data_IF_863962118564
#
_entry.id   IF_863962118564
#
_cell.length_a   1.000
_cell.length_b   1.000
_cell.length_c   1.000
_cell.angle_alpha   90.00
_cell.angle_beta   90.00
_cell.angle_gamma   90.00
#
_symmetry.space_group_name_H-M   'P 1'
#
loop_
_entity.id
_entity.type
_entity.pdbx_description
1 polymer ?
#
# COMPACT_ATOMS: atom_id res chain seq x y z
N UNK A 1 0.78 -4.32 -32.02
CA UNK A 1 2.06 -3.71 -31.82
C UNK A 1 2.21 -4.22 -30.58
N UNK A 2 3.68 -4.92 -30.29
CA UNK A 2 4.23 -5.12 -28.96
C UNK A 2 5.13 -3.99 -28.23
N UNK A 3 4.46 -3.50 -27.06
CA UNK A 3 5.46 -2.32 -26.54
C UNK A 3 6.38 -2.42 -26.64
N UNK A 4 7.44 -1.58 -26.50
CA UNK A 4 8.95 -1.86 -26.52
C UNK A 4 8.97 -2.27 -25.36
N UNK A 5 10.45 -3.05 -24.51
CA UNK A 5 10.20 -2.88 -23.15
C UNK A 5 10.93 -1.93 -22.57
N UNK A 6 10.11 -1.94 -21.55
CA UNK A 6 10.41 -0.78 -20.44
C UNK A 6 11.69 -0.71 -19.72
N UNK A 7 11.90 0.66 -20.04
CA UNK A 7 13.91 0.41 -19.32
C UNK A 7 13.79 0.24 -17.97
N UNK A 8 15.16 -0.74 -17.41
CA UNK A 8 15.15 -1.01 -16.15
C UNK A 8 15.52 -0.13 -15.59
N UNK A 9 16.00 1.66 -15.92
CA UNK A 9 15.75 2.39 -14.98
C UNK A 9 14.06 3.71 -14.36
N UNK A 10 13.40 2.25 -15.44
CA UNK A 10 11.67 3.19 -14.78
C UNK A 10 11.54 2.83 -13.65
N UNK A 11 11.71 1.51 -13.69
CA UNK A 11 12.02 0.99 -12.08
C UNK A 11 12.33 1.22 -11.19
N UNK A 12 14.14 1.67 -11.09
CA UNK A 12 14.80 1.79 -10.55
C UNK A 12 15.42 3.52 -11.23
N UNK A 13 14.31 4.37 -10.31
CA UNK A 13 14.99 6.08 -10.44
C UNK A 13 16.33 6.15 -9.97
N UNK A 14 17.22 6.55 -10.02
CA UNK A 14 18.10 6.82 -9.26
C UNK A 14 18.15 7.54 -8.17
N UNK A 15 18.72 7.90 -7.11
CA UNK A 15 18.38 8.63 -6.02
C UNK A 15 19.57 8.56 -4.40
N UNK A 16 19.13 8.67 -3.98
CA UNK A 16 19.45 8.84 -2.56
C UNK A 16 19.86 7.10 -1.70
N UNK A 17 18.62 6.68 -2.25
CA UNK A 17 18.63 5.47 -1.46
C UNK A 17 19.41 4.34 -2.65
N UNK A 18 19.53 3.00 -1.91
CA UNK A 18 20.40 1.75 -2.68
C UNK A 18 18.88 0.84 -3.40
N UNK A 19 19.14 0.13 -4.12
CA UNK A 19 17.99 -0.79 -5.49
C UNK A 19 18.78 -2.26 -4.52
N UNK A 20 18.22 -3.04 -4.18
CA UNK A 20 17.93 -4.32 -4.00
C UNK A 20 17.19 -5.27 -4.23
N UNK A 21 17.38 -7.12 -4.66
CA UNK A 21 16.46 -7.77 -4.85
C UNK A 21 16.91 -8.65 -3.38
N UNK A 22 15.26 -9.22 -2.46
CA UNK A 22 15.14 -9.79 -1.33
C UNK A 22 14.46 -11.11 -1.63
N UNK A 23 14.73 -12.11 -1.62
CA UNK A 23 14.17 -13.83 -2.18
C UNK A 23 13.35 -13.95 -0.73
N UNK A 24 12.12 -14.18 -0.93
CA UNK A 24 11.09 -14.16 0.48
C UNK A 24 9.67 -15.27 -0.47
N UNK A 25 9.20 -16.22 0.16
CA UNK A 25 7.84 -16.41 0.13
C UNK A 25 7.80 -17.07 -1.34
N UNK A 26 8.72 -18.00 -2.47
CA UNK A 26 8.79 -17.90 -3.37
C UNK A 26 9.13 -16.76 -4.39
N UNK A 27 9.44 -16.16 -4.24
CA UNK A 27 9.77 -14.81 -5.20
C UNK A 27 10.87 -13.93 -4.98
N UNK A 28 11.29 -13.38 -5.41
CA UNK A 28 11.82 -12.42 -5.49
C UNK A 28 11.19 -10.89 -5.32
N UNK A 29 11.97 -9.69 -4.43
CA UNK A 29 10.92 -8.70 -4.39
C UNK A 29 12.10 -7.15 -4.28
N UNK A 30 12.14 -6.48 -5.42
CA UNK A 30 12.70 -5.49 -5.20
C UNK A 30 12.27 -4.41 -4.02
N UNK A 31 13.09 -4.18 -3.90
CA UNK A 31 13.32 -3.25 -2.90
C UNK A 31 14.20 -1.59 -2.51
N UNK A 32 13.67 -0.54 -2.43
CA UNK A 32 14.56 0.76 -2.65
C UNK A 32 14.75 1.22 -0.66
N UNK A 33 16.13 1.27 -0.66
CA UNK A 33 16.61 1.34 0.96
C UNK A 33 17.47 2.59 1.48
N UNK A 34 17.29 3.23 2.77
CA UNK A 34 17.89 4.06 2.55
C UNK A 34 18.06 4.29 4.12
N UNK A 35 19.35 4.23 4.75
CA UNK A 35 19.21 4.57 6.18
C UNK A 35 19.53 2.93 6.91
N UNK A 36 20.52 4.01 8.10
CA UNK A 36 20.63 2.51 9.31
C UNK A 36 19.31 2.37 10.81
N UNK A 37 19.62 1.67 11.28
CA UNK A 37 18.91 1.75 12.33
C UNK A 37 17.73 0.71 12.43
N UNK A 38 16.51 0.93 13.70
CA UNK A 38 15.20 -0.01 13.55
C UNK A 38 14.44 0.32 12.21
N UNK A 39 13.93 -1.07 11.52
CA UNK A 39 13.27 -1.25 10.02
C UNK A 39 12.07 -0.93 10.39
N UNK A 40 11.89 -0.06 9.44
CA UNK A 40 10.59 1.03 9.12
C UNK A 40 10.34 -0.02 7.29
N UNK A 41 9.38 -1.06 7.04
CA UNK A 41 9.48 -1.12 5.62
C UNK A 41 7.60 -0.70 5.31
N UNK A 42 7.76 -0.03 4.22
CA UNK A 42 7.03 0.56 3.31
C UNK A 42 6.03 0.12 2.56
N UNK A 43 4.67 -0.23 1.93
CA UNK A 43 4.14 -0.49 1.43
C UNK A 43 3.09 -0.27 0.53
N UNK A 44 3.24 0.30 -0.87
CA UNK A 44 2.87 0.81 -2.00
C UNK A 44 1.12 0.45 -1.80
N UNK A 45 0.39 1.31 -2.61
CA UNK A 45 -1.00 0.77 -2.97
C UNK A 45 -0.90 0.95 -4.53
N UNK A 46 -2.20 0.87 -5.08
CA UNK A 46 -2.53 0.83 -6.73
C UNK A 46 -2.76 2.41 -6.93
N UNK A 47 -2.59 2.53 -7.73
CA UNK A 47 -1.84 2.52 -9.14
C UNK A 47 0.29 2.74 -8.88
N UNK A 48 0.45 2.73 -7.94
CA UNK A 48 2.14 2.81 -7.54
C UNK A 48 2.52 2.03 -7.61
N UNK A 49 3.89 1.84 -7.10
CA UNK A 49 4.80 1.24 -6.83
C UNK A 49 6.10 1.55 -5.57
N UNK A 50 7.36 1.10 -5.57
CA UNK A 50 8.08 1.73 -3.88
C UNK A 50 8.20 3.69 -4.10
N UNK A 51 8.42 4.11 -5.20
CA UNK A 51 8.56 5.40 -5.76
C UNK A 51 7.78 6.42 -4.73
N UNK A 52 6.33 5.86 -4.22
CA UNK A 52 5.82 6.51 -3.82
C UNK A 52 6.11 6.99 -2.19
N UNK A 53 6.85 5.97 -1.75
CA UNK A 53 7.57 6.50 -0.31
C UNK A 53 9.25 7.14 -0.64
N UNK A 54 9.56 8.20 -1.58
CA UNK A 54 10.74 8.53 -1.74
C UNK A 54 11.12 9.62 -0.94
N UNK A 55 10.25 10.18 -0.32
CA UNK A 55 9.66 11.34 0.55
C UNK A 55 10.22 11.05 1.62
N UNK A 56 9.14 9.75 2.42
CA UNK A 56 9.21 8.87 3.36
C UNK A 56 10.93 8.29 3.15
N UNK A 57 11.06 7.75 2.82
CA UNK A 57 12.89 6.98 3.00
C UNK A 57 13.34 8.38 3.43
N UNK A 58 13.77 9.07 3.05
CA UNK A 58 14.67 10.26 3.05
C UNK A 58 14.69 10.80 4.43
N UNK A 59 13.44 11.01 4.85
CA UNK A 59 12.74 11.86 6.25
C UNK A 59 12.84 10.59 7.25
N UNK A 60 12.33 9.78 6.95
CA UNK A 60 13.01 8.47 7.68
C UNK A 60 14.41 7.82 8.47
N UNK A 61 15.29 7.93 6.97
CA UNK A 61 16.56 7.62 7.30
C UNK A 61 17.46 9.10 7.91
N UNK A 62 16.64 9.98 7.65
CA UNK A 62 17.20 11.32 8.51
C UNK A 62 16.71 11.38 9.55
N UNK A 63 15.97 10.31 9.85
CA UNK A 63 15.45 10.15 11.84
C UNK A 63 16.09 9.50 12.68
N UNK A 64 16.98 8.57 11.96
CA UNK A 64 17.59 7.58 12.38
C UNK A 64 16.95 5.86 11.97
N UNK A 65 15.84 5.88 11.28
CA UNK A 65 15.65 4.57 10.56
C UNK A 65 16.18 4.06 9.49
N UNK A 66 16.16 2.69 9.40
CA UNK A 66 16.34 2.07 8.37
C UNK A 66 15.11 1.70 7.36
N UNK A 67 14.67 2.62 6.61
CA UNK A 67 13.61 2.92 5.74
C UNK A 67 14.02 1.92 4.20
N UNK A 68 12.96 1.14 4.30
CA UNK A 68 12.48 0.04 3.36
C UNK A 68 11.46 -0.09 2.22
N UNK A 69 11.69 0.75 1.49
CA UNK A 69 10.23 0.50 0.16
C UNK A 69 10.41 -0.51 -1.05
N UNK A 70 9.18 -1.52 -0.31
CA UNK A 70 9.31 -3.21 -1.38
C UNK A 70 8.27 -2.21 -2.14
N UNK A 71 8.44 -3.17 -3.34
CA UNK A 71 7.60 -3.44 -4.42
C UNK A 71 6.81 -4.57 -3.95
N UNK A 72 5.25 -4.28 -4.30
CA UNK A 72 4.76 -5.63 -3.96
C UNK A 72 5.20 -6.45 -5.08
N UNK A 73 4.36 -8.18 -4.88
CA UNK A 73 4.15 -9.22 -6.15
C UNK A 73 3.60 -8.63 -7.50
N UNK A 74 4.37 -8.87 -8.02
CA UNK A 74 4.07 -8.45 -9.36
C UNK A 74 4.02 -6.99 -10.23
N UNK A 75 4.66 -6.33 -9.01
CA UNK A 75 4.53 -4.75 -9.48
C UNK A 75 6.22 -3.82 -9.20
N UNK A 76 6.66 -3.32 -10.17
CA UNK A 76 7.69 -2.62 -9.62
C UNK A 76 8.88 -3.41 -10.68
N UNK A 77 9.44 -3.68 -9.48
CA UNK A 77 10.97 -4.73 -9.85
C UNK A 77 10.63 -6.18 -9.13
N UNK A 78 9.86 -6.27 -9.06
CA UNK A 78 9.69 -7.86 -7.75
C UNK A 78 9.12 -8.76 -8.96
N UNK A 79 9.11 -9.46 -8.99
CA UNK A 79 8.91 -11.31 -9.57
C UNK A 79 7.47 -10.86 -9.83
N UNK A 80 6.87 -11.85 -11.34
CA UNK A 80 5.36 -11.42 -11.52
C UNK A 80 5.45 -12.98 -11.83
N UNK A 81 4.63 -13.65 -10.76
CA UNK A 81 4.13 -15.08 -10.37
C UNK A 81 2.89 -15.54 -10.82
N UNK A 82 2.80 -16.37 -11.77
CA UNK A 82 1.48 -16.94 -12.19
C UNK A 82 0.12 -16.95 -10.79
N UNK A 83 0.50 -16.81 -9.42
CA UNK A 83 -0.71 -16.96 -8.56
C UNK A 83 0.13 -16.09 -7.01
N UNK A 84 -0.51 -16.41 -6.42
CA UNK A 84 0.04 -16.05 -4.97
C UNK A 84 -0.54 -14.23 -4.91
N UNK A 85 -1.91 -14.00 -5.23
CA UNK A 85 -1.82 -12.53 -4.96
C UNK A 85 -3.44 -12.45 -4.14
N UNK A 86 -3.45 -13.65 -3.10
CA UNK A 86 -4.77 -13.17 -2.24
C UNK A 86 -3.87 -12.81 -1.45
N UNK A 87 -4.49 -12.14 -0.17
CA UNK A 87 -3.80 -10.99 1.17
C UNK A 87 -3.28 -12.25 1.71
N UNK A 88 -3.60 -13.12 2.11
CA UNK A 88 -2.71 -13.80 2.86
C UNK A 88 -1.26 -14.03 2.78
N UNK A 89 -1.32 -14.11 1.24
CA UNK A 89 0.00 -14.94 0.80
C UNK A 89 0.84 -13.41 0.50
N UNK A 90 0.31 -12.58 0.35
CA UNK A 90 1.00 -10.92 -0.26
C UNK A 90 1.36 -10.53 1.16
N UNK A 91 0.52 -11.20 2.59
CA UNK A 91 1.06 -10.86 3.76
C UNK A 91 2.21 -11.92 4.10
N UNK A 92 2.34 -12.88 3.74
CA UNK A 92 3.44 -13.75 3.94
C UNK A 92 4.92 -13.36 2.63
N UNK A 93 4.28 -12.74 1.65
CA UNK A 93 5.55 -11.68 1.18
C UNK A 93 6.21 -10.70 1.96
N UNK A 94 5.29 -10.03 2.71
CA UNK A 94 5.88 -8.91 3.48
C UNK A 94 6.36 -9.19 4.49
N UNK A 95 6.31 -10.50 5.56
CA UNK A 95 6.95 -10.89 6.54
C UNK A 95 7.61 -11.32 6.22
N UNK A 96 7.88 -12.04 5.20
CA UNK A 96 9.47 -13.34 4.82
C UNK A 96 10.59 -11.85 4.42
N UNK A 97 10.12 -11.11 3.97
CA UNK A 97 11.07 -9.53 3.44
C UNK A 97 11.44 -9.38 4.89
N UNK A 98 10.57 -8.84 5.74
CA UNK A 98 11.33 -8.95 6.85
C UNK A 98 12.45 -9.36 7.98
N UNK A 99 11.99 -11.11 7.63
CA UNK A 99 12.86 -12.06 8.14
C UNK A 99 14.39 -12.06 7.00
N UNK A 100 14.04 -12.44 5.77
CA UNK A 100 14.86 -11.91 4.83
C UNK A 100 16.23 -10.52 4.67
N UNK A 101 15.66 -9.49 5.25
CA UNK A 101 16.59 -8.18 5.60
C UNK A 101 17.16 -8.96 7.58
N UNK A 102 17.13 -9.83 7.77
CA UNK A 102 17.75 -10.42 8.98
C UNK A 102 17.04 -9.73 10.30
N UNK A 103 16.15 -9.37 10.11
CA UNK A 103 15.09 -8.50 11.64
C UNK A 103 14.35 -8.95 12.06
N UNK A 104 14.51 -9.07 13.32
CA UNK A 104 13.62 -10.01 14.41
C UNK A 104 12.20 -9.29 14.38
N UNK A 105 11.81 -8.25 13.67
CA UNK A 105 10.82 -7.70 14.03
C UNK A 105 10.52 -6.02 12.60
N UNK A 106 9.57 -5.48 12.52
CA UNK A 106 9.80 -4.64 11.76
C UNK A 106 8.24 -3.06 12.15
N UNK A 107 8.67 -2.63 12.13
CA UNK A 107 7.66 -1.27 11.95
C UNK A 107 7.23 -1.06 10.61
N UNK A 108 5.95 -1.25 10.51
CA UNK A 108 5.15 -1.80 9.07
C UNK A 108 4.25 -0.59 8.80
N UNK A 109 4.54 0.35 7.49
CA UNK A 109 3.71 1.27 6.73
C UNK A 109 2.70 0.66 5.65
N UNK A 110 1.54 0.97 5.65
CA UNK A 110 1.29 0.66 4.17
C UNK A 110 0.40 1.77 3.74
N UNK A 111 -0.10 1.80 2.66
CA UNK A 111 -0.94 2.77 2.29
C UNK A 111 -1.57 2.04 1.49
N UNK A 112 -3.05 2.37 1.02
CA UNK A 112 -4.23 2.01 0.41
C UNK A 112 -4.20 -0.10 0.03
N UNK A 113 -4.03 -0.84 -0.88
CA UNK A 113 -3.67 -2.21 -0.52
C UNK A 113 -2.55 -2.43 -0.37
N UNK A 114 -1.29 -1.73 -0.04
CA UNK A 114 -0.29 -1.91 1.09
C UNK A 114 -0.97 -1.82 2.48
N UNK A 115 -1.89 -0.95 3.03
CA UNK A 115 -2.27 -0.59 3.71
C UNK A 115 -3.20 -2.16 4.19
N UNK A 116 -4.09 -2.18 3.37
CA UNK A 116 -4.61 -3.71 3.87
C UNK A 116 -3.60 -5.31 4.15
N UNK A 117 -2.92 -4.84 3.12
CA UNK A 117 -1.83 -6.47 3.31
C UNK A 117 -1.32 -5.71 4.75
N UNK A 118 -0.63 -4.16 5.47
CA UNK A 118 -0.09 -4.30 6.36
C UNK A 118 -1.37 -4.58 8.12
N UNK A 119 -2.18 -4.60 7.64
CA UNK A 119 -2.99 -5.14 8.55
C UNK A 119 -3.27 -6.74 9.03
N UNK A 120 -3.51 -7.08 7.85
CA UNK A 120 -3.60 -8.34 7.42
C UNK A 120 -1.85 -9.03 7.92
N UNK A 121 -1.41 -8.49 7.66
CA UNK A 121 0.66 -9.12 8.79
C UNK A 121 0.17 -8.98 10.02
N UNK A 122 -0.28 -8.04 10.40
CA UNK A 122 -0.12 -7.33 11.81
C UNK A 122 -1.10 -8.48 12.62
N UNK A 123 -2.44 -8.88 11.88
CA UNK A 123 -3.48 -9.87 12.03
C UNK A 123 -2.68 -11.32 12.33
N UNK A 124 -2.07 -11.86 11.06
CA UNK A 124 -1.45 -12.84 11.15
C UNK A 124 0.03 -13.52 12.02
N UNK A 125 0.69 -12.56 11.98
CA UNK A 125 2.09 -12.38 12.39
C UNK A 125 2.43 -11.36 13.12
N UNK A 126 1.77 -11.04 14.20
CA UNK A 126 1.87 -9.82 15.14
C UNK A 126 3.44 -9.42 15.95
N UNK A 127 4.13 -10.99 16.34
CA UNK A 127 5.80 -10.96 16.69
C UNK A 127 6.56 -10.21 15.46
N UNK A 128 5.84 -10.14 14.46
CA UNK A 128 6.93 -9.67 13.60
C UNK A 128 6.76 -7.94 13.09
N UNK A 129 5.93 -7.71 13.60
CA UNK A 129 5.37 -5.95 13.48
C UNK A 129 5.68 -5.32 14.91
N UNK A 130 6.21 -4.73 15.12
CA UNK A 130 6.66 -3.92 16.05
C UNK A 130 5.43 -2.86 16.20
N UNK A 131 5.56 -2.22 15.48
CA UNK A 131 4.09 -0.95 15.39
C UNK A 131 3.61 -0.81 13.61
N UNK A 132 2.53 -0.76 13.83
CA UNK A 132 1.36 -1.12 12.56
C UNK A 132 0.85 0.74 12.25
N UNK A 133 1.52 1.65 10.93
CA UNK A 133 1.06 2.72 10.52
C UNK A 133 0.15 2.34 9.17
N UNK A 134 -0.91 3.09 9.03
CA UNK A 134 -1.74 2.87 7.61
C UNK A 134 -1.92 3.59 7.47
N UNK A 135 -2.15 4.16 5.94
CA UNK A 135 -2.91 5.37 4.91
C UNK A 135 -3.84 5.03 4.44
N UNK A 136 -4.86 5.73 4.46
CA UNK A 136 -5.96 5.41 3.38
C UNK A 136 -6.33 4.28 3.34
N UNK A 137 -6.71 3.22 3.87
CA UNK A 137 -7.45 2.29 4.15
C UNK A 137 -8.02 2.00 5.26
N UNK A 138 -8.97 1.80 5.57
CA UNK A 138 -9.70 1.10 6.87
C UNK A 138 -9.41 -0.51 7.31
N UNK A 139 -9.51 -0.77 8.01
CA UNK A 139 -9.23 -2.14 8.63
C UNK A 139 -10.31 -3.31 7.86
N UNK A 140 -10.14 -4.72 6.80
CA UNK A 140 -10.35 -4.88 6.39
C UNK A 140 -11.44 -5.46 6.85
N UNK A 141 -12.09 -5.88 7.80
CA UNK A 141 -13.55 -6.18 8.11
C UNK A 141 -14.11 -4.92 8.10
N UNK A 142 -13.96 -3.71 8.62
CA UNK A 142 -14.60 -2.46 8.10
C UNK A 142 -14.72 -2.00 6.62
N UNK A 143 -13.77 -1.85 5.99
CA UNK A 143 -14.04 -1.94 4.62
C UNK A 143 -14.54 -2.72 4.27
N UNK A 144 -14.60 -4.14 4.30
CA UNK A 144 -15.94 -4.64 4.13
C UNK A 144 -17.75 -4.70 4.24
N UNK A 145 -17.63 -4.23 5.96
CA UNK A 145 -18.50 -3.60 6.13
C UNK A 145 -19.03 -3.12 5.35
N UNK A 146 -18.13 -1.53 5.04
CA UNK A 146 -18.61 -0.50 4.47
C UNK A 146 -18.98 -0.59 2.59
N UNK A 147 -18.50 -1.65 2.70
CA UNK A 147 -18.73 -2.11 0.96
C UNK A 147 -19.86 -2.50 0.74
N UNK A 148 -20.29 -3.29 1.47
CA UNK A 148 -21.97 -3.99 1.74
C UNK A 148 -22.97 -3.37 2.28
N UNK A 149 -22.76 -1.81 3.56
CA UNK A 149 -23.73 -1.07 4.07
C UNK A 149 -23.71 -0.03 4.23
N UNK A 150 -22.92 0.63 3.21
CA UNK A 150 -23.00 2.05 2.57
C UNK A 150 -22.79 1.76 1.23
N UNK A 151 -24.04 2.84 0.60
CA UNK A 151 -24.09 2.76 -0.60
C UNK A 151 -23.24 3.43 -1.41
N UNK A 152 -22.53 4.66 -0.65
CA UNK A 152 -22.04 6.16 -1.23
C UNK A 152 -20.04 5.07 -1.38
N UNK A 153 -20.36 4.25 -0.10
CA UNK A 153 -18.58 3.68 -0.17
C UNK A 153 -18.58 2.40 -1.36
N UNK A 154 -19.85 1.48 -1.48
CA UNK A 154 -20.26 0.84 -2.74
C UNK A 154 -20.04 1.70 -3.87
N UNK A 155 -20.50 2.91 -4.52
CA UNK A 155 -20.18 3.71 -5.43
C UNK A 155 -18.58 3.87 -5.99
N UNK A 156 -18.04 4.36 -4.39
CA UNK A 156 -16.59 4.67 -4.26
C UNK A 156 -15.67 3.69 -4.69
N UNK A 157 -15.89 2.40 -4.52
CA UNK A 157 -15.37 1.25 -4.94
C UNK A 157 -15.66 0.58 -5.99
N UNK A 158 -16.84 1.16 -6.93
CA UNK A 158 -17.15 0.50 -8.22
C UNK A 158 -15.98 0.82 -9.18
N UNK A 159 -15.12 1.14 -8.97
CA UNK A 159 -14.10 0.75 -9.92
C UNK A 159 -13.20 -1.20 -9.83
N UNK A 160 -13.57 -1.63 -8.11
CA UNK A 160 -12.67 -2.84 -8.32
C UNK A 160 -14.13 -4.34 -8.58
N UNK A 161 -15.68 -3.61 -9.54
CA UNK A 161 -16.13 -4.62 -10.04
C UNK A 161 -15.96 -4.33 -11.60
N UNK A 162 -15.46 -2.92 -12.20
CA UNK A 162 -14.90 -3.36 -13.34
C UNK A 162 -13.49 -4.45 -13.28
N UNK A 163 -12.80 -4.32 -12.43
CA UNK A 163 -10.94 -5.03 -12.44
C UNK A 163 -11.84 -6.73 -12.52
N UNK A 164 -13.19 -7.20 -12.51
CA UNK A 164 -13.78 -8.63 -12.36
C UNK A 164 -13.74 -8.90 -14.34
N UNK A 165 -13.44 -7.90 -15.08
CA UNK A 165 -14.06 -8.51 -16.37
C UNK A 165 -12.60 -8.65 -16.57
N UNK A 166 -12.51 -10.17 -17.69
CA UNK A 166 -11.22 -10.72 -18.34
C UNK A 166 -10.68 -9.76 -19.42
N UNK A 167 -9.36 -9.62 -18.95
CA UNK A 167 -8.43 -8.30 -20.07
C UNK A 167 -8.59 -6.93 -20.69
N UNK A 168 -10.34 -6.85 -20.11
CA UNK A 168 -10.32 -5.75 -20.38
C UNK A 168 -9.94 -4.14 -19.29
N UNK A 169 -9.72 -4.60 -18.23
CA UNK A 169 -8.58 -3.48 -16.77
C UNK A 169 -7.46 -3.55 -17.27
N UNK A 170 -6.63 -4.70 -17.75
CA UNK A 170 -5.31 -4.79 -17.81
C UNK A 170 -5.27 -3.89 -19.32
N UNK A 171 -6.01 -3.82 -20.55
CA UNK A 171 -5.75 -3.15 -20.99
C UNK A 171 -6.19 -1.75 -21.10
N UNK A 172 -6.85 -1.26 -20.65
CA UNK A 172 -7.13 0.55 -19.90
C UNK A 172 -5.89 0.59 -19.68
N UNK A 173 -5.36 -0.41 -17.92
CA UNK A 173 -4.18 0.61 -17.36
C UNK A 173 -3.15 0.86 -18.73
N UNK A 174 -2.95 0.39 -19.55
CA UNK A 174 -1.35 0.27 -20.52
C UNK A 174 -2.04 1.08 -21.51
N UNK A 175 -2.98 1.26 -21.85
CA UNK A 175 -3.35 2.05 -23.36
C UNK A 175 -2.87 3.67 -22.91
N UNK A 176 -2.62 3.93 -23.97
CA UNK A 176 -1.96 5.32 -24.11
C UNK A 176 -0.61 5.72 -23.49
N UNK A 177 -0.07 4.80 -23.17
CA UNK A 177 1.30 4.84 -22.58
C UNK A 177 0.52 4.93 -20.53
N UNK A 178 -0.22 4.07 -20.26
CA UNK A 178 -0.59 4.41 -18.92
C UNK A 178 -1.59 5.32 -18.43
N UNK A 179 -2.19 6.11 -19.54
CA UNK A 179 -2.96 7.40 -19.58
C UNK A 179 -4.15 7.59 -18.24
N UNK A 180 -4.84 6.31 -18.46
CA UNK A 180 -6.06 5.96 -17.14
C UNK A 180 -5.31 5.53 -15.37
N UNK A 181 -4.00 5.92 -15.45
CA UNK A 181 -3.02 5.84 -14.20
C UNK A 181 -3.02 7.09 -13.94
N UNK A 182 -2.42 7.64 -14.71
CA UNK A 182 -2.33 9.35 -14.65
C UNK A 182 -3.56 9.80 -14.21
N UNK A 183 -5.05 9.74 -14.48
CA UNK A 183 -5.87 9.96 -14.42
C UNK A 183 -6.45 9.55 -13.07
N UNK A 184 -6.57 8.71 -12.47
CA UNK A 184 -6.70 8.26 -11.22
C UNK A 184 -5.81 8.57 -10.24
N UNK A 185 -4.24 8.67 -10.71
CA UNK A 185 -3.77 9.42 -9.31
C UNK A 185 -4.64 10.90 -9.01
N UNK A 186 -4.91 11.97 -10.32
CA UNK A 186 -5.26 13.32 -10.12
C UNK A 186 -6.80 13.32 -9.82
N UNK A 187 -7.33 12.13 -9.96
CA UNK A 187 -9.21 12.48 -9.13
C UNK A 187 -9.01 11.93 -8.23
N UNK A 188 -7.98 10.61 -7.65
CA UNK A 188 -7.90 10.81 -6.29
C UNK A 188 -7.31 11.51 -4.97
N UNK A 189 -6.36 12.58 -5.56
CA UNK A 189 -5.80 13.33 -4.93
C UNK A 189 -6.68 14.28 -4.11
N UNK A 190 -6.60 15.29 -3.43
CA UNK A 190 -6.94 16.72 -3.22
C UNK A 190 -7.05 17.42 -3.95
N UNK A 191 -7.14 18.80 -3.46
CA UNK A 191 -6.79 20.28 -4.24
C UNK A 191 -5.33 20.44 -4.21
N UNK A 192 -5.08 19.65 -3.11
CA UNK A 192 -3.08 20.66 -3.13
C UNK A 192 -2.75 20.06 -4.07
N UNK A 193 -2.67 18.50 -4.63
CA UNK A 193 -1.37 17.79 -5.44
C UNK A 193 -1.75 18.22 -7.21
N UNK A 194 -2.73 18.88 -7.24
CA UNK A 194 -3.15 18.98 -8.68
C UNK A 194 -2.13 20.38 -9.21
N UNK A 195 -1.19 19.71 -10.45
CA UNK A 195 -0.44 21.04 -11.07
C UNK A 195 0.75 20.80 -10.17
N UNK A 196 1.36 20.33 -9.36
CA UNK A 196 2.54 20.16 -8.39
C UNK A 196 3.97 19.77 -9.65
N UNK A 197 4.64 20.01 -10.05
CA UNK A 197 5.65 19.58 -10.70
C UNK A 197 5.94 18.06 -10.06
N UNK A 198 6.60 18.13 -8.81
CA UNK A 198 6.31 16.25 -8.03
C UNK A 198 5.43 15.55 -8.57
N UNK A 199 4.31 15.78 -8.61
CA UNK A 199 3.21 15.24 -9.05
C UNK A 199 3.01 14.51 -10.42
N UNK A 200 3.55 15.27 -11.25
CA UNK A 200 3.53 14.81 -12.87
C UNK A 200 4.73 14.08 -12.94
N UNK A 201 5.82 14.57 -11.91
CA UNK A 201 6.50 13.04 -12.45
C UNK A 201 6.98 12.09 -11.91
N UNK A 202 6.05 11.82 -10.54
CA UNK A 202 5.27 10.87 -9.66
C UNK A 202 4.52 10.13 -10.85
N UNK A 203 3.56 10.60 -11.76
CA UNK A 203 2.64 10.42 -12.55
C UNK A 203 3.01 9.48 -13.57
N UNK A 204 4.64 10.03 -14.07
CA UNK A 204 5.29 9.66 -15.35
C UNK A 204 5.66 8.54 -14.93
N UNK A 205 6.32 8.15 -13.53
CA UNK A 205 6.70 7.24 -13.19
C UNK A 205 5.65 5.78 -13.15
N UNK A 206 4.45 6.51 -12.08
CA UNK A 206 3.44 5.25 -12.04
C UNK A 206 2.74 4.74 -13.43
N UNK A 207 2.77 6.10 -14.29
CA UNK A 207 2.21 5.12 -15.84
C UNK A 207 3.74 4.39 -16.70
N UNK A 208 4.59 4.81 -16.28
CA UNK A 208 5.66 3.49 -17.11
C UNK A 208 5.85 2.47 -15.83
N UNK A 209 5.94 2.05 -14.82
CA UNK A 209 5.70 1.27 -14.24
C UNK A 209 4.50 0.03 -14.01
N UNK A 210 3.19 0.86 -14.57
CA UNK A 210 2.36 -0.16 -15.06
C UNK A 210 2.83 -0.92 -16.40
N UNK A 211 2.86 -0.15 -17.23
CA UNK A 211 3.21 -0.35 -18.61
C UNK A 211 4.49 -1.73 -18.59
N UNK A 212 4.94 -1.94 -17.54
CA UNK A 212 6.21 -2.76 -17.30
C UNK A 212 4.36 -4.69 -17.72
N UNK A 213 5.66 -5.20 -18.35
CA UNK A 213 4.77 -6.72 -19.07
C UNK A 213 4.25 -7.45 -18.12
N UNK A 214 3.02 -7.28 -17.81
CA UNK A 214 2.21 -8.49 -16.85
C UNK A 214 1.67 -7.55 -15.89
N UNK A 215 2.43 -6.27 -15.37
CA UNK A 215 2.45 -5.67 -14.20
C UNK A 215 0.68 -5.15 -13.89
N UNK A 216 0.31 -4.71 -15.07
CA UNK A 216 -1.39 -4.27 -15.40
C UNK A 216 -1.95 -5.93 -14.76
N UNK A 217 -1.94 -6.86 -14.99
CA UNK A 217 -2.94 -8.38 -14.37
C UNK A 217 -2.20 -8.44 -13.68
N UNK A 218 -1.20 -8.50 -12.66
CA UNK A 218 -0.73 -8.70 -11.10
C UNK A 218 -1.54 -7.61 -10.53
N UNK A 219 -1.37 -6.40 -10.59
CA UNK A 219 -2.31 -5.51 -10.12
C UNK A 219 -3.51 -5.69 -9.76
N UNK A 220 -4.18 -5.76 -10.60
CA UNK A 220 -5.60 -5.69 -10.55
C UNK A 220 -6.10 -7.28 -10.13
N UNK A 221 -5.19 -8.52 -9.92
CA UNK A 221 -5.35 -9.81 -9.20
C UNK A 221 -5.86 -9.89 -7.99
N UNK A 222 -5.30 -9.32 -6.68
CA UNK A 222 -6.19 -8.98 -5.41
C UNK A 222 -7.30 -8.60 -5.33
N UNK A 223 -7.86 -7.32 -6.33
CA UNK A 223 -8.92 -7.00 -5.69
C UNK A 223 -10.05 -7.95 -6.86
N UNK A 224 -9.56 -8.78 -7.90
CA UNK A 224 -10.51 -10.12 -8.03
C UNK A 224 -10.50 -11.27 -6.99
N UNK A 225 -9.18 -11.53 -6.71
CA UNK A 225 -9.51 -12.15 -5.38
C UNK A 225 -10.66 -12.06 -3.96
N UNK A 226 -10.44 -10.76 -4.16
CA UNK A 226 -11.18 -10.01 -3.11
C UNK A 226 -13.07 -10.14 -3.20
N UNK A 227 -13.02 -9.98 -4.43
CA UNK A 227 -14.30 -10.34 -4.84
C UNK A 227 -14.94 -11.87 -5.09
N UNK A 228 -14.11 -12.46 -5.53
CA UNK A 228 -14.19 -13.71 -6.19
C UNK A 228 -14.24 -14.96 -4.75
N UNK A 229 -13.63 -14.56 -3.85
CA UNK A 229 -13.64 -15.53 -2.79
C UNK A 229 -14.81 -15.21 -1.65
N UNK A 230 -15.75 -14.15 -1.87
CA UNK A 230 -16.78 -13.80 -0.98
C UNK A 230 -17.43 -15.37 -0.82
N UNK A 231 -17.76 -15.85 -1.90
CA UNK A 231 -18.39 -17.14 -1.20
C UNK A 231 -17.57 -18.06 -1.56
N UNK A 232 -16.32 -18.52 -1.23
CA UNK A 232 -15.00 -19.49 -1.56
C UNK A 232 -14.39 -19.62 -0.11
N UNK A 233 -14.02 -21.12 -0.18
CA UNK A 233 -13.24 -21.38 1.60
C UNK A 233 -12.49 -20.68 1.81
N UNK A 234 -11.50 -20.65 0.66
CA UNK A 234 -10.21 -19.49 1.15
C UNK A 234 -10.65 -18.21 1.49
N UNK A 235 -11.56 -17.35 1.21
CA UNK A 235 -12.44 -16.21 1.81
C UNK A 235 -12.99 -16.16 2.61
N UNK A 236 -13.73 -17.17 3.37
CA UNK A 236 -14.05 -17.57 4.32
C UNK A 236 -12.91 -17.85 5.41
N UNK A 237 -11.92 -18.57 5.01
CA UNK A 237 -10.73 -19.10 6.55
C UNK A 237 -10.15 -17.55 6.25
N UNK A 238 -9.91 -16.78 5.35
CA UNK A 238 -9.18 -15.62 5.33
C UNK A 238 -9.96 -14.50 6.37
N UNK A 239 -10.89 -14.56 6.59
CA UNK A 239 -11.92 -13.60 6.92
C UNK A 239 -12.13 -13.97 8.58
N UNK A 240 -12.27 -15.63 8.94
CA UNK A 240 -11.77 -16.11 10.09
C UNK A 240 -10.39 -16.01 10.49
N UNK A 241 -9.15 -15.84 10.05
CA UNK A 241 -8.37 -15.15 10.35
C UNK A 241 -8.09 -13.77 10.98
N UNK A 242 -8.91 -13.15 10.03
CA UNK A 242 -9.30 -11.59 10.55
C UNK A 242 -10.08 -11.44 11.71
N UNK A 243 -10.43 -12.35 12.29
CA UNK A 243 -11.43 -11.69 13.41
C UNK A 243 -11.13 -11.56 14.74
N UNK A 244 -9.92 -12.10 15.10
CA UNK A 244 -9.16 -11.82 16.04
C UNK A 244 -9.09 -10.18 16.29
N UNK A 245 -8.77 -9.31 17.21
CA UNK A 245 -8.57 -8.23 17.06
C UNK A 245 -6.60 -7.71 17.35
N UNK A 246 -6.25 -6.82 16.05
CA UNK A 246 -4.99 -6.42 16.02
C UNK A 246 -4.39 -5.78 17.34
N UNK A 247 -3.13 -6.68 17.58
CA UNK A 247 -2.39 -6.61 19.14
C UNK A 247 -1.39 -5.56 18.97
N UNK A 248 -0.99 -5.03 17.86
CA UNK A 248 -0.02 -3.65 17.46
C UNK A 248 -0.21 -2.51 17.72
N UNK A 249 0.61 -1.90 18.52
CA UNK A 249 0.39 -0.73 18.70
C UNK A 249 0.16 -0.22 17.11
N UNK A 250 -1.08 0.90 16.99
CA UNK A 250 -1.50 1.12 15.06
C UNK A 250 -1.49 3.13 15.12
N UNK A 251 -1.03 3.44 14.39
CA UNK A 251 -1.60 4.59 14.07
C UNK A 251 -2.02 4.87 12.58
N UNK A 252 -3.65 4.93 12.55
CA UNK A 252 -4.10 5.45 10.79
C UNK A 252 -4.56 7.04 10.56
N UNK A 253 -4.11 7.09 9.62
CA UNK A 253 -3.83 8.03 9.04
C UNK A 253 -4.51 8.60 7.50
N UNK A 254 -5.19 9.52 7.20
CA UNK A 254 -6.43 9.40 6.04
C UNK A 254 -6.47 10.91 5.94
N UNK A 255 -6.62 11.05 4.68
CA UNK A 255 -7.11 12.27 3.81
C UNK A 255 -8.68 12.45 4.32
N UNK A 256 -8.73 13.65 4.65
CA UNK A 256 -10.56 14.49 4.63
C UNK A 256 -11.77 14.32 3.24
N UNK A 257 -10.46 14.30 2.33
CA UNK A 257 -11.12 14.53 1.01
C UNK A 257 -11.30 13.25 -0.27
N UNK A 258 -10.27 12.16 1.13
CA UNK A 258 -10.80 11.00 0.23
C UNK A 258 -11.54 10.58 -0.33
N UNK A 259 -12.38 9.83 -2.29
CA UNK A 259 -12.78 9.86 -2.57
C UNK A 259 -13.30 8.57 -3.13
N UNK A 260 -12.20 7.96 -2.78
CA UNK A 260 -11.78 6.46 -2.39
C UNK A 260 -12.08 5.50 -1.90
N UNK A 261 -12.32 5.94 -0.49
CA UNK A 261 -12.07 5.69 1.45
C UNK A 261 -12.41 5.85 1.70
N UNK A 262 -13.38 6.44 2.17
CA UNK A 262 -14.46 7.56 2.45
C UNK A 262 -14.15 7.90 4.18
N UNK A 263 -13.48 8.43 5.04
CA UNK A 263 -13.65 9.06 5.94
C UNK A 263 -14.32 8.42 6.88
N UNK A 264 -15.79 8.35 6.94
CA UNK A 264 -16.59 7.72 7.70
C UNK A 264 -16.48 6.42 7.80
N UNK A 265 -16.07 5.98 6.57
CA UNK A 265 -15.86 4.10 6.29
C UNK A 265 -14.07 3.92 7.07
N UNK A 266 -13.06 4.67 6.96
CA UNK A 266 -11.84 4.24 7.73
C UNK A 266 -11.85 4.56 8.89
N UNK A 267 -12.19 5.78 10.06
CA UNK A 267 -12.47 6.20 11.07
C UNK A 267 -13.18 4.75 12.20
N UNK A 268 -13.61 4.14 11.69
CA UNK A 268 -14.11 3.08 12.98
C UNK A 268 -13.31 2.27 13.04
N UNK A 269 -12.30 2.10 12.99
CA UNK A 269 -11.32 0.88 12.26
C UNK A 269 -10.38 0.72 13.82
N UNK A 270 -10.74 1.47 14.71
CA UNK A 270 -9.79 1.29 16.05
C UNK A 270 -10.81 0.42 16.95
N UNK A 271 -12.13 0.03 15.95
CA UNK A 271 -12.95 -1.10 17.35
C UNK A 271 -12.25 -2.83 17.20
N UNK A 272 -11.30 -2.85 16.25
CA UNK A 272 -10.50 -3.89 16.14
C UNK A 272 -9.27 -4.22 16.30
N UNK A 273 -8.98 -2.80 16.96
CA UNK A 273 -7.63 -3.03 17.79
C UNK A 273 -7.61 -2.98 19.33
N UNK A 274 -6.78 -4.02 19.86
CA UNK A 274 -6.62 -4.19 21.18
C UNK A 274 -5.42 -3.64 21.89
N UNK A 275 -4.65 -2.63 21.18
CA UNK A 275 -3.92 -2.18 21.42
C UNK A 275 -3.84 -0.49 21.64
N UNK A 276 -2.83 0.19 21.85
CA UNK A 276 -2.45 1.91 21.34
C UNK A 276 -3.13 1.60 20.03
N UNK A 277 -4.17 2.77 19.94
CA UNK A 277 -4.38 3.11 18.82
C UNK A 277 -4.50 5.01 18.45
N UNK A 278 -3.70 5.20 17.53
CA UNK A 278 -4.12 6.30 17.57
C UNK A 278 -4.68 7.19 16.40
N UNK A 279 -5.72 7.88 15.82
CA UNK A 279 -6.42 8.36 14.77
C UNK A 279 -5.79 9.92 13.79
N UNK A 280 -5.58 9.68 12.95
CA UNK A 280 -4.84 11.47 12.39
C UNK A 280 -5.81 11.21 11.06
N UNK A 281 -5.94 12.47 10.68
CA UNK A 281 -7.09 12.75 9.61
C UNK A 281 -6.04 14.54 9.31
N UNK A 282 -6.01 13.85 7.99
CA UNK A 282 -5.17 15.33 7.52
C UNK A 282 -6.78 16.10 6.35
N UNK A 283 -7.00 17.12 6.57
CA UNK A 283 -7.84 18.26 6.28
C UNK A 283 -7.61 18.41 5.05
N UNK A 284 -8.42 18.33 4.10
CA UNK A 284 -8.03 19.20 2.93
C UNK A 284 -7.16 18.28 1.53
N UNK A 285 -6.77 17.24 2.41
CA UNK A 285 -6.04 16.17 1.59
C UNK A 285 -6.95 14.78 0.77
N UNK A 286 -6.79 14.03 0.01
CA UNK A 286 -7.42 13.20 -1.24
C UNK A 286 -6.33 12.01 -0.44
N UNK A 287 -6.69 10.81 -1.57
CA UNK A 287 -6.34 9.35 -1.11
C UNK A 287 -4.82 9.50 -1.23
N UNK A 288 -4.16 10.24 -1.39
CA UNK A 288 -2.47 10.52 -1.41
C UNK A 288 -1.59 11.09 0.00
N UNK A 289 -2.19 10.80 0.98
CA UNK A 289 -1.32 11.86 1.72
C UNK A 289 -0.30 12.14 2.54
N UNK A 290 0.73 10.61 1.85
CA UNK A 290 1.98 10.79 1.82
C UNK A 290 3.23 11.66 0.69
N UNK A 291 2.06 11.43 -0.26
CA UNK A 291 2.90 12.24 -1.24
C UNK A 291 1.68 14.36 -1.29
N UNK A 292 0.49 14.02 -0.85
CA UNK A 292 0.05 15.23 -0.95
C UNK A 292 0.32 16.18 0.09
N UNK A 293 1.08 15.92 0.81
CA UNK A 293 1.63 16.75 2.42
C UNK A 293 2.89 15.44 2.80
N UNK A 294 3.76 15.32 2.04
CA UNK A 294 5.00 14.72 2.50
C UNK A 294 5.45 14.90 3.82
N UNK A 295 5.83 16.07 4.26
CA UNK A 295 6.40 16.43 5.55
C UNK A 295 5.86 16.60 6.94
N UNK A 296 3.83 16.89 6.36
CA UNK A 296 3.23 16.53 7.38
C UNK A 296 3.41 15.19 7.77
N UNK A 297 3.01 14.54 6.72
CA UNK A 297 3.05 12.98 6.98
C UNK A 297 3.99 12.10 7.66
N UNK A 298 5.04 12.57 7.20
CA UNK A 298 6.40 12.44 7.59
C UNK A 298 6.77 12.25 9.23
N UNK A 299 5.99 13.80 9.50
CA UNK A 299 5.80 13.99 11.26
C UNK A 299 5.60 13.44 11.96
N UNK A 300 4.08 13.66 11.48
CA UNK A 300 3.53 12.58 12.12
C UNK A 300 3.96 11.21 12.60
N UNK A 301 4.26 10.38 11.24
CA UNK A 301 4.62 9.17 11.37
C UNK A 301 5.88 8.90 12.29
N UNK A 302 7.10 9.79 12.06
CA UNK A 302 8.57 9.71 12.86
C UNK A 302 7.92 9.83 14.12
N UNK A 303 7.13 11.05 14.54
CA UNK A 303 6.74 11.26 15.65
C UNK A 303 6.24 10.43 16.56
N UNK A 304 5.39 9.58 15.96
CA UNK A 304 4.62 8.14 16.30
C UNK A 304 5.73 7.08 17.03
N UNK A 305 6.52 7.46 15.24
CA UNK A 305 7.60 5.81 15.62
C UNK A 305 8.86 6.09 16.91
N UNK A 306 8.92 7.27 17.36
CA UNK A 306 9.66 7.71 18.02
C UNK A 306 8.65 7.87 20.00
N UNK A 307 7.40 7.70 19.55
CA UNK A 307 6.89 7.52 20.91
C UNK A 307 7.11 6.65 21.98
N UNK A 308 7.62 6.36 23.04
CA UNK A 308 7.64 5.50 24.15
C UNK A 308 7.22 4.63 24.69
N UNK A 309 5.88 5.92 24.95
CA UNK A 309 4.94 5.57 25.69
C UNK A 309 3.54 5.11 24.78
N UNK A 310 2.82 4.03 25.68
CA UNK A 310 1.49 3.42 24.99
C UNK A 310 0.44 4.42 25.30
N UNK A 311 0.11 4.94 24.42
CA UNK A 311 -1.49 5.75 24.21
C UNK A 311 -1.92 4.85 25.09
N UNK A 312 -2.54 5.97 26.32
CA UNK A 312 -3.38 5.12 27.13
C UNK A 312 -4.81 5.15 26.55
#
# INVERSE_FOLDING_TARGET
>A
MTQPPVPANVIRPEGPWTHREVAANGARFHIAEMGDGPLVLLLHGFPQYWWAWRHQLTALAGAGFRAVAMDLRGVGGSDRTPRGYDPANLALDVTGVIRSLGEPDAALVGHDLGGYLAWTAAAMRPKLIRRLAVASMPHPRRWRSAMLRDVRQTAAGSYIWGFQRPWVPERQLVADSGALVGKLVREWAGPRLSGQPDTEEAIAHYRQAMCVPSTAHCSVEPYRWLVRSMARPDGIQFNRRMKPPVRVPTLQMHGSLDPVLRTRSAAGSGQYVEAPYRWRLFDGLGHWPHEEAPDAFSGELIGWLKDTEPDR
#
